data_IF_849915943488
#
_entry.id   IF_849915943488
#
_cell.length_a   1.000
_cell.length_b   1.000
_cell.length_c   1.000
_cell.angle_alpha   90.00
_cell.angle_beta   90.00
_cell.angle_gamma   90.00
#
_symmetry.space_group_name_H-M   'P 1'
#
loop_
_entity.id
_entity.type
_entity.pdbx_description
1 polymer ?
#
# COMPACT_ATOMS: atom_id res chain seq x y z
N UNK A 1 -12.75 -19.13 -11.58
CA UNK A 1 -12.14 -18.94 -10.27
C UNK A 1 -11.62 -17.45 -10.20
N UNK A 2 -12.22 -16.84 -10.11
CA UNK A 2 -11.17 -15.22 -9.99
C UNK A 2 -11.97 -14.47 -8.85
N UNK A 3 -11.70 -14.85 -8.05
CA UNK A 3 -11.93 -13.64 -6.59
C UNK A 3 -11.99 -12.49 -6.56
N UNK A 4 -13.39 -11.63 -7.45
CA UNK A 4 -13.50 -10.21 -7.32
C UNK A 4 -13.84 -10.14 -5.89
N UNK A 5 -13.89 -8.89 -5.62
CA UNK A 5 -14.70 -8.35 -4.16
C UNK A 5 -14.04 -8.85 -2.70
N UNK A 6 -12.77 -7.64 -2.77
CA UNK A 6 -12.36 -7.79 -1.70
C UNK A 6 -11.52 -6.05 -1.37
N UNK A 7 -11.79 -5.25 -2.46
CA UNK A 7 -10.72 -4.31 -2.44
C UNK A 7 -11.18 -3.09 -1.90
N UNK A 8 -12.48 -3.08 -1.64
CA UNK A 8 -13.25 -1.56 -1.15
C UNK A 8 -13.60 -1.44 0.72
N UNK A 9 -12.67 -2.17 1.21
CA UNK A 9 -13.35 -2.44 2.72
C UNK A 9 -11.99 -1.35 3.98
N UNK A 10 -10.58 -1.16 3.36
CA UNK A 10 -9.36 -0.58 3.46
C UNK A 10 -9.51 0.96 3.56
N UNK A 11 -10.05 1.23 2.40
CA UNK A 11 -9.98 2.97 1.98
C UNK A 11 -11.49 3.28 2.64
N UNK A 12 -11.86 2.78 2.94
CA UNK A 12 -12.97 3.45 3.63
C UNK A 12 -12.66 3.98 5.48
N UNK A 13 -11.31 4.28 5.52
CA UNK A 13 -11.13 4.59 7.07
C UNK A 13 -9.78 5.26 6.84
N UNK A 14 -9.80 5.89 6.08
CA UNK A 14 -8.77 6.79 5.72
C UNK A 14 -8.78 8.26 5.90
N UNK A 15 -8.72 9.27 6.79
CA UNK A 15 -8.72 10.21 6.78
C UNK A 15 -7.39 10.65 7.16
N UNK A 16 -6.70 10.20 6.71
CA UNK A 16 -5.18 10.73 7.21
C UNK A 16 -4.08 11.44 5.96
N UNK A 17 -3.65 12.61 6.79
CA UNK A 17 -3.30 13.70 6.30
C UNK A 17 -1.76 12.81 5.10
N UNK A 18 -2.01 12.98 4.15
CA UNK A 18 -1.00 12.27 3.36
C UNK A 18 0.32 13.62 2.79
N UNK A 19 1.26 13.38 3.68
CA UNK A 19 2.55 14.19 3.41
C UNK A 19 2.76 14.33 1.94
N UNK A 20 3.18 15.48 1.12
CA UNK A 20 3.48 15.45 -0.34
C UNK A 20 4.60 14.72 -0.36
N UNK A 21 4.62 13.66 -0.80
CA UNK A 21 5.88 13.04 -1.34
C UNK A 21 7.03 13.93 -2.28
N UNK A 22 8.31 14.25 -1.62
CA UNK A 22 9.07 15.56 -2.14
C UNK A 22 9.72 15.00 -3.22
N UNK A 23 9.63 14.18 -3.67
CA UNK A 23 10.49 13.77 -5.17
C UNK A 23 9.35 12.67 -5.88
N UNK A 24 9.41 13.23 -7.36
CA UNK A 24 8.81 12.18 -8.57
C UNK A 24 8.90 10.96 -8.29
N UNK A 25 10.16 10.75 -7.92
CA UNK A 25 10.33 8.91 -7.68
C UNK A 25 9.88 8.34 -6.38
N UNK A 26 9.55 9.38 -5.28
CA UNK A 26 8.84 8.89 -4.25
C UNK A 26 6.80 8.86 -4.59
N UNK A 27 6.84 9.42 -5.48
CA UNK A 27 5.20 9.31 -5.61
C UNK A 27 5.31 8.26 -6.64
N UNK A 28 6.08 7.81 -7.62
CA UNK A 28 6.15 6.64 -8.27
C UNK A 28 6.35 5.51 -7.37
N UNK A 29 6.77 5.38 -6.40
CA UNK A 29 7.21 4.67 -4.93
C UNK A 29 5.68 4.45 -5.02
N UNK A 30 5.04 5.34 -4.18
CA UNK A 30 4.06 5.58 -3.57
C UNK A 30 2.75 4.35 -4.42
N UNK A 31 2.71 5.42 -5.74
CA UNK A 31 1.74 4.45 -6.43
C UNK A 31 1.83 3.20 -6.49
N UNK A 32 2.82 2.42 -6.82
CA UNK A 32 3.16 1.39 -7.19
C UNK A 32 3.33 0.61 -5.55
N UNK A 33 2.65 0.98 -4.29
CA UNK A 33 2.67 0.44 -3.46
C UNK A 33 0.90 0.42 -2.98
N UNK A 34 0.66 1.40 -3.63
CA UNK A 34 -0.46 0.95 -3.43
C UNK A 34 -1.55 -0.23 -4.24
N UNK A 35 -0.79 0.22 -5.13
CA UNK A 35 -1.40 -0.76 -6.75
C UNK A 35 -1.37 -2.00 -6.59
N UNK A 36 0.16 -2.33 -5.82
CA UNK A 36 0.11 -3.39 -5.29
C UNK A 36 -0.54 -4.32 -3.94
N UNK A 37 -1.02 -3.50 -3.18
CA UNK A 37 -1.73 -3.58 -2.11
C UNK A 37 -3.41 -3.76 -2.34
N UNK A 38 -3.55 -2.98 -3.33
CA UNK A 38 -5.06 -3.57 -4.45
C UNK A 38 -5.02 -4.55 -4.90
N UNK A 39 -4.00 -5.19 -5.57
CA UNK A 39 -4.01 -6.46 -6.38
C UNK A 39 -3.59 -7.38 -5.62
N UNK A 40 -3.17 -7.44 -4.36
CA UNK A 40 -3.40 -8.35 -3.30
C UNK A 40 -4.59 -8.64 -2.27
N UNK A 41 -5.30 -7.36 -2.08
CA UNK A 41 -6.23 -7.43 -1.70
C UNK A 41 -6.17 -6.54 -0.06
N UNK A 42 -5.17 -5.80 -0.25
CA UNK A 42 -4.35 -5.56 1.22
C UNK A 42 -3.45 -6.39 2.16
N UNK A 43 -3.17 -8.17 1.44
CA UNK A 43 -2.41 -8.46 2.18
C UNK A 43 -1.16 -7.75 2.06
N UNK A 44 -0.39 -7.11 3.04
CA UNK A 44 0.82 -6.83 2.99
C UNK A 44 2.07 -7.55 2.73
N UNK A 45 1.93 -9.01 2.76
CA UNK A 45 3.27 -9.69 2.91
C UNK A 45 3.34 -10.50 1.07
N UNK A 46 2.19 -10.43 0.62
CA UNK A 46 1.98 -10.77 -0.87
C UNK A 46 2.17 -9.46 -1.90
N UNK A 47 2.22 -8.07 -1.04
CA UNK A 47 2.30 -7.09 -1.93
C UNK A 47 3.93 -6.53 -1.60
N UNK A 48 3.98 -6.96 -0.36
CA UNK A 48 5.75 -6.75 -0.17
C UNK A 48 6.79 -8.11 -1.27
N UNK A 49 6.02 -9.39 -1.28
CA UNK A 49 6.82 -10.23 -2.47
C UNK A 49 6.52 -9.61 -3.84
N UNK A 50 4.96 -9.54 -3.69
CA UNK A 50 4.95 -9.12 -5.48
C UNK A 50 6.40 -7.32 -5.86
N UNK A 51 6.05 -6.66 -5.15
CA UNK A 51 7.18 -5.60 -5.14
C UNK A 51 8.89 -5.65 -4.58
N UNK A 52 9.27 -6.83 -4.71
CA UNK A 52 10.33 -7.82 -4.59
C UNK A 52 11.20 -6.74 -3.25
N UNK A 53 10.52 -6.33 -2.54
CA UNK A 53 11.33 -6.25 -0.62
C UNK A 53 10.30 -6.76 0.20
N UNK A 54 11.19 -6.40 1.48
CA UNK A 54 10.88 -7.42 2.80
C UNK A 54 9.12 -6.58 3.39
N UNK A 55 8.67 -7.26 3.93
CA UNK A 55 7.52 -6.87 4.40
C UNK A 55 7.51 -5.62 5.48
N UNK A 56 8.39 -5.55 6.12
CA UNK A 56 9.00 -4.84 7.08
C UNK A 56 9.42 -2.81 6.29
N UNK A 57 9.99 -3.07 5.29
CA UNK A 57 9.88 -2.31 4.27
C UNK A 57 9.18 -1.90 3.82
N UNK A 58 8.08 -2.79 3.18
CA UNK A 58 6.81 -2.29 3.14
C UNK A 58 5.98 -0.80 4.17
N UNK A 59 6.37 -1.89 5.04
CA UNK A 59 5.64 -0.93 6.30
C UNK A 59 6.21 0.58 6.38
N UNK A 60 7.12 0.21 6.86
CA UNK A 60 8.49 1.90 6.86
C UNK A 60 8.10 2.53 5.66
N UNK A 61 7.98 2.47 4.04
CA UNK A 61 7.52 3.06 3.18
C UNK A 61 5.44 3.80 3.60
N UNK A 62 4.65 2.95 3.98
CA UNK A 62 3.57 2.94 4.26
C UNK A 62 3.63 4.36 5.25
N UNK A 63 4.16 4.12 6.60
CA UNK A 63 4.58 5.21 7.28
C UNK A 63 5.14 6.10 6.36
N UNK A 64 6.19 6.43 5.94
CA UNK A 64 6.85 7.10 5.24
C UNK A 64 6.08 8.06 4.31
N UNK A 65 4.94 7.65 3.41
CA UNK A 65 3.87 8.12 2.68
C UNK A 65 2.64 8.28 3.51
N UNK A 66 3.04 7.86 5.03
CA UNK A 66 1.19 8.03 5.59
C UNK A 66 0.08 7.36 5.48
N UNK A 67 0.61 6.56 4.74
CA UNK A 67 -0.53 5.36 3.54
C UNK A 67 -1.01 4.58 5.24
N UNK A 68 -2.37 4.18 5.17
CA UNK A 68 -3.21 3.28 6.40
C UNK A 68 -2.52 1.94 6.03
N UNK A 69 -2.55 1.63 7.04
CA UNK A 69 -2.28 0.10 6.83
C UNK A 69 -3.29 -1.01 7.14
N UNK A 70 -3.75 -1.59 5.80
CA UNK A 70 -4.60 -2.44 5.72
C UNK A 70 -5.19 -3.60 6.54
N UNK A 71 -3.91 -4.00 7.39
CA UNK A 71 -3.76 -5.23 7.95
C UNK A 71 -3.06 -4.68 9.61
N UNK A 72 -3.05 -5.16 10.85
CA UNK A 72 -2.47 -5.24 11.53
C UNK A 72 -1.79 -6.44 12.18
#
# INVERSE_FOLDING_TARGET
MTSGASAARWKSRTTASVRPASSKMEQLEGQRIVEALEACGGNQTRAAETLGISRRTLVNRLDAFGLPRPRK
#
